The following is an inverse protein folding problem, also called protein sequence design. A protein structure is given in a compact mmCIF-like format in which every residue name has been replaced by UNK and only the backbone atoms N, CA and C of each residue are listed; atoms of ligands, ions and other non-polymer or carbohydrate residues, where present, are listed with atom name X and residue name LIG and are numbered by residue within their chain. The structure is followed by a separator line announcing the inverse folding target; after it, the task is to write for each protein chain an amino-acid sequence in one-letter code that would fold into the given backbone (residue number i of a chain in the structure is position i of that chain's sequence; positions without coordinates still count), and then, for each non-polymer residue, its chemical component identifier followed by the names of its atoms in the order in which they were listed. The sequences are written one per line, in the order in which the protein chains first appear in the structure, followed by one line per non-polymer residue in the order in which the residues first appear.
data_IF_645033258037
#
_entry.id   IF_645033258037
#
_cell.length_a   1.000
_cell.length_b   1.000
_cell.length_c   1.000
_cell.angle_alpha   90.00
_cell.angle_beta   90.00
_cell.angle_gamma   90.00
#
_symmetry.space_group_name_H-M   'P 1'
#
loop_
_entity.id
_entity.type
_entity.pdbx_description
1 polymer ?
#
# COMPACT_ATOMS: atom_id res chain seq x y z
N UNK A 1 -9.72 -19.25 17.23
CA UNK A 1 -8.25 -19.25 17.85
C UNK A 1 -7.51 -17.79 17.64
N UNK A 2 -6.30 -18.14 18.39
CA UNK A 2 -5.54 -16.70 18.83
C UNK A 2 -4.32 -17.21 18.48
N UNK A 3 -3.89 -15.93 17.35
CA UNK A 3 -2.36 -16.19 17.02
C UNK A 3 -1.33 -15.36 17.76
N UNK A 4 -0.31 -15.42 18.11
CA UNK A 4 0.51 -14.28 19.02
C UNK A 4 1.97 -14.28 18.40
N UNK A 5 1.89 -12.86 17.73
CA UNK A 5 3.25 -12.41 17.13
C UNK A 5 4.28 -11.81 18.17
N UNK A 6 5.26 -11.71 17.94
CA UNK A 6 5.86 -11.01 18.79
C UNK A 6 7.20 -10.28 17.69
N UNK A 7 7.10 -9.40 17.89
CA UNK A 7 7.97 -8.27 17.42
C UNK A 7 9.20 -7.19 18.25
N UNK A 8 9.59 -6.33 17.36
CA UNK A 8 10.33 -4.71 18.67
C UNK A 8 9.07 -4.07 18.10
N UNK A 9 9.51 -3.04 18.85
CA UNK A 9 8.25 -1.90 19.37
C UNK A 9 7.88 -1.07 18.32
N UNK A 10 8.82 -0.92 17.04
CA UNK A 10 8.60 0.17 16.20
C UNK A 10 7.74 -0.47 15.07
N UNK A 11 7.85 -1.96 14.75
CA UNK A 11 6.71 -3.13 14.20
C UNK A 11 5.60 -3.03 15.05
N UNK A 12 5.50 -3.19 16.46
CA UNK A 12 4.22 -2.85 16.64
C UNK A 12 3.59 -1.22 16.97
N UNK A 13 3.90 -0.16 17.05
CA UNK A 13 3.75 1.16 16.80
C UNK A 13 2.68 1.01 15.74
N UNK A 14 3.15 0.06 14.45
CA UNK A 14 2.35 0.09 13.16
C UNK A 14 0.83 -0.77 13.27
N UNK A 15 0.51 -0.93 14.47
CA UNK A 15 -0.40 -2.09 15.10
C UNK A 15 -1.67 -1.04 15.39
N UNK A 16 -1.47 0.25 15.73
CA UNK A 16 -2.16 1.53 16.39
C UNK A 16 -2.97 1.73 15.76
N UNK A 17 -5.01 1.53 15.83
CA UNK A 17 -5.98 1.35 15.11
C UNK A 17 -6.00 0.75 13.55
N UNK A 18 -5.34 -0.49 13.62
CA UNK A 18 -5.52 -1.24 13.13
C UNK A 18 -6.70 -2.19 13.26
N UNK A 19 -7.58 -2.73 12.76
CA UNK A 19 -8.73 -3.36 13.35
C UNK A 19 -8.03 -4.95 12.48
N UNK A 20 -8.54 -4.80 11.60
CA UNK A 20 -8.17 -6.18 10.65
C UNK A 20 -6.68 -6.56 9.58
N UNK A 21 -6.29 -7.59 9.61
CA UNK A 21 -5.01 -7.80 9.26
C UNK A 21 -5.12 -9.27 7.98
N UNK A 22 -3.98 -9.48 7.47
CA UNK A 22 -4.10 -10.56 6.67
C UNK A 22 -2.39 -11.10 7.27
N UNK A 23 -2.58 -12.56 7.44
CA UNK A 23 -1.50 -13.72 7.73
C UNK A 23 -1.30 -14.64 6.83
N UNK A 24 -0.08 -14.91 6.62
CA UNK A 24 0.73 -15.24 6.13
C UNK A 24 1.76 -16.01 6.23
N UNK A 25 2.13 -17.38 6.13
CA UNK A 25 3.37 -18.18 5.91
C UNK A 25 3.54 -18.63 4.87
N UNK A 26 5.17 -17.78 4.74
CA UNK A 26 5.46 -17.58 3.62
C UNK A 26 6.18 -19.07 3.10
N UNK A 27 6.08 -19.82 2.12
CA UNK A 27 6.60 -20.90 1.70
C UNK A 27 5.37 -22.12 1.72
N UNK A 28 4.26 -22.05 2.82
CA UNK A 28 3.33 -22.78 3.65
C UNK A 28 2.25 -22.77 3.56
N UNK A 29 1.56 -21.77 3.01
CA UNK A 29 0.52 -21.29 2.89
C UNK A 29 0.07 -20.66 1.35
N UNK A 30 -1.07 -20.82 0.90
CA UNK A 30 -1.30 -20.52 -0.16
C UNK A 30 -2.54 -19.19 -0.67
N UNK A 31 -3.13 -19.57 0.96
CA UNK A 31 -4.25 -18.28 1.08
C UNK A 31 -4.11 -17.72 2.36
N UNK A 32 -3.72 -16.13 2.73
CA UNK A 32 -3.84 -15.54 3.71
C UNK A 32 -5.30 -15.56 4.56
N UNK A 33 -5.08 -15.93 5.90
CA UNK A 33 -5.85 -15.51 6.76
C UNK A 33 -6.55 -14.46 7.23
N UNK A 34 -7.35 -14.12 7.34
CA UNK A 34 -8.16 -12.45 8.31
C UNK A 34 -8.23 -13.43 9.72
N UNK A 35 -7.52 -12.49 10.30
CA UNK A 35 -7.55 -11.59 11.79
C UNK A 35 -7.89 -10.71 12.20
N UNK A 36 -8.34 -10.64 13.16
CA UNK A 36 -8.46 -9.04 13.93
C UNK A 36 -7.26 -8.95 14.91
N UNK A 37 -6.66 -7.70 15.17
CA UNK A 37 -6.19 -7.32 16.24
C UNK A 37 -6.96 -6.96 17.51
N UNK A 38 -6.58 -8.29 18.51
CA UNK A 38 -7.33 -7.86 19.70
C UNK A 38 -6.60 -7.20 20.58
N UNK A 39 -5.35 -7.04 20.96
CA UNK A 39 -4.28 -6.77 22.18
C UNK A 39 -2.89 -6.52 21.41
N UNK A 40 -2.41 -4.90 21.75
CA UNK A 40 -0.80 -5.06 21.47
C UNK A 40 0.03 -4.49 23.18
N UNK A 41 0.43 -5.79 23.32
CA UNK A 41 1.03 -5.73 24.69
C UNK A 41 2.80 -5.14 24.27
N UNK A 42 3.29 -4.36 24.74
CA UNK A 42 4.21 -3.83 24.88
C UNK A 42 5.65 -4.09 26.51
N UNK A 43 6.06 -4.81 25.67
CA UNK A 43 7.39 -4.64 26.75
C UNK A 43 8.74 -3.57 26.87
N UNK A 44 8.48 -2.49 27.36
CA UNK A 44 9.39 -1.57 27.34
C UNK A 44 11.02 -1.43 27.25
N UNK A 45 11.28 -2.38 28.55
CA UNK A 45 12.30 -2.84 29.26
C UNK A 45 12.51 -4.07 28.28
N UNK A 46 12.02 -4.57 27.86
CA UNK A 46 12.68 -6.05 27.14
C UNK A 46 12.64 -5.34 25.67
N UNK A 47 12.77 -4.42 25.03
CA UNK A 47 12.18 -4.09 23.77
C UNK A 47 11.32 -4.46 22.98
N UNK A 48 10.58 -5.32 23.13
CA UNK A 48 9.39 -6.02 22.32
C UNK A 48 8.03 -5.67 22.42
N UNK A 49 7.41 -6.41 21.65
CA UNK A 49 6.02 -6.10 21.84
C UNK A 49 5.41 -7.93 21.80
N UNK A 50 4.09 -8.04 21.98
CA UNK A 50 3.27 -9.34 21.45
C UNK A 50 2.00 -8.66 21.46
N UNK A 51 1.71 -9.10 20.02
CA UNK A 51 0.26 -8.83 19.31
C UNK A 51 -0.32 -10.13 19.25
N UNK A 52 -2.12 -9.75 19.82
CA UNK A 52 -2.80 -11.06 20.12
C UNK A 52 -3.36 -10.75 18.29
N UNK A 53 -3.81 -11.63 17.75
CA UNK A 53 -4.74 -11.42 17.09
C UNK A 53 -5.48 -12.88 17.16
N UNK A 54 -7.00 -12.88 16.53
CA UNK A 54 -8.22 -13.42 17.01
C UNK A 54 -8.34 -13.68 15.07
N UNK A 55 -8.54 -15.03 15.05
CA UNK A 55 -8.95 -15.65 13.90
C UNK A 55 -10.35 -16.43 14.05
N UNK A 56 -11.05 -16.28 13.12
CA UNK A 56 -12.37 -17.36 13.46
C UNK A 56 -12.70 -18.39 12.43
N UNK A 57 -11.48 -18.26 11.60
CA UNK A 57 -11.06 -19.83 11.17
C UNK A 57 -9.99 -20.53 10.89
N UNK A 58 -10.03 -21.37 11.14
CA UNK A 58 -8.83 -21.83 11.24
C UNK A 58 -8.65 -23.21 9.60
N UNK A 59 -7.77 -23.00 9.12
CA UNK A 59 -7.18 -24.52 8.00
C UNK A 59 -6.19 -25.81 8.18
N UNK A 60 -6.39 -26.13 7.34
CA UNK A 60 -5.35 -27.46 7.83
C UNK A 60 -3.96 -27.13 7.39
N UNK A 61 -3.66 -26.01 6.84
CA UNK A 61 -2.08 -25.89 6.80
C UNK A 61 -1.62 -25.15 7.53
N UNK A 62 -2.55 -24.53 8.61
CA UNK A 62 -1.97 -24.38 10.05
C UNK A 62 -1.98 -25.32 11.23
N UNK A 63 -3.01 -26.26 10.97
CA UNK A 63 -3.00 -26.93 11.99
C UNK A 63 -1.81 -28.03 12.52
N UNK A 64 -0.58 -27.30 13.05
CA UNK A 64 0.72 -28.40 13.14
C UNK A 64 1.49 -26.90 12.88
N UNK A 65 1.29 -25.39 12.70
CA UNK A 65 2.45 -24.65 13.19
C UNK A 65 2.53 -24.10 14.25
N UNK A 66 3.54 -25.02 15.07
CA UNK A 66 4.46 -24.47 16.16
C UNK A 66 5.12 -22.51 16.19
N UNK A 67 5.69 -22.82 16.45
CA UNK A 67 6.76 -21.18 16.66
C UNK A 67 6.91 -21.42 14.85
N UNK A 68 6.44 -20.17 13.88
CA UNK A 68 6.66 -19.89 12.72
C UNK A 68 7.10 -18.61 12.46
N UNK A 69 8.05 -18.14 11.17
CA UNK A 69 8.55 -17.06 11.22
C UNK A 69 6.93 -16.35 9.95
N UNK A 70 6.16 -15.53 10.33
CA UNK A 70 4.89 -15.15 9.38
C UNK A 70 5.14 -13.21 9.07
N UNK A 71 3.99 -13.11 7.74
CA UNK A 71 4.01 -12.21 6.86
C UNK A 71 2.53 -11.65 7.86
N UNK A 72 2.46 -10.41 7.88
CA UNK A 72 1.56 -10.01 8.35
C UNK A 72 1.21 -8.91 7.50
N UNK A 73 0.20 -8.99 6.95
CA UNK A 73 -0.21 -7.40 5.84
C UNK A 73 -1.23 -6.53 6.21
N UNK A 74 -0.72 -5.25 6.96
CA UNK A 74 -1.31 -4.55 7.94
C UNK A 74 -2.73 -3.92 6.88
N UNK A 75 -2.27 -3.41 5.91
CA UNK A 75 -3.42 -2.47 5.05
C UNK A 75 -2.88 -2.89 3.36
N UNK A 76 -4.11 -3.50 2.75
CA UNK A 76 -3.57 -3.63 1.27
C UNK A 76 -4.05 -2.25 0.33
N UNK A 77 -3.85 -2.17 -0.48
CA UNK A 77 -4.05 -0.69 -0.95
C UNK A 77 -4.81 -1.03 -2.72
N UNK A 78 -5.39 -0.57 -3.06
CA UNK A 78 -5.36 -1.20 -4.74
C UNK A 78 -5.50 0.39 -5.51
N UNK A 79 -4.80 0.57 -6.48
CA UNK A 79 -4.88 1.75 -7.36
C UNK A 79 -3.91 1.23 -8.70
N UNK A 80 -3.70 2.56 -8.99
CA UNK A 80 -2.85 2.82 -10.27
C UNK A 80 -1.20 3.24 -9.62
N UNK A 81 -0.25 2.43 -9.94
CA UNK A 81 1.02 2.86 -9.50
C UNK A 81 1.80 3.59 -10.36
N UNK A 82 2.57 4.56 -10.52
CA UNK A 82 3.53 5.45 -10.45
C UNK A 82 4.61 6.04 -10.25
N UNK A 83 5.76 5.78 -10.81
CA UNK A 83 6.89 6.12 -11.11
C UNK A 83 7.04 7.89 -9.95
N UNK A 84 7.57 7.39 -8.80
CA UNK A 84 7.89 8.52 -8.28
C UNK A 84 8.59 9.51 -8.93
N UNK A 85 9.43 9.15 -9.90
CA UNK A 85 10.19 10.39 -11.01
C UNK A 85 9.02 11.09 -11.57
N UNK A 86 7.90 10.84 -11.63
CA UNK A 86 6.71 11.50 -12.86
C UNK A 86 5.98 12.50 -11.89
N UNK A 87 6.19 12.74 -10.85
CA UNK A 87 5.72 13.40 -9.74
C UNK A 87 6.60 14.47 -10.13
N UNK A 88 4.90 15.51 -10.60
CA UNK A 88 5.50 17.10 -10.21
C UNK A 88 4.82 18.00 -9.34
N UNK A 89 5.14 19.22 -9.02
CA UNK A 89 3.94 20.10 -7.87
C UNK A 89 4.09 21.45 -8.95
N UNK A 90 3.14 21.89 -9.65
CA UNK A 90 1.97 22.81 -10.40
C UNK A 90 1.33 23.47 -9.48
N UNK A 91 1.88 25.00 -9.27
CA UNK A 91 0.69 25.84 -8.85
C UNK A 91 0.44 25.32 -6.90
N UNK A 92 1.82 24.57 -6.59
CA UNK A 92 1.34 23.82 -5.05
C UNK A 92 0.28 22.57 -5.02
N UNK A 93 0.30 22.02 -6.38
CA UNK A 93 -0.97 20.97 -6.82
C UNK A 93 0.33 19.72 -6.99
N UNK A 94 0.14 18.66 -6.58
CA UNK A 94 0.85 17.42 -7.45
C UNK A 94 -0.11 16.83 -8.30
N UNK A 95 0.57 16.20 -9.17
CA UNK A 95 0.32 16.05 -10.37
C UNK A 95 1.22 15.12 -11.53
N UNK A 96 0.74 14.46 -12.28
CA UNK A 96 1.72 14.36 -13.24
C UNK A 96 1.34 14.71 -14.84
N UNK A 97 2.62 14.65 -15.72
CA UNK A 97 2.20 15.11 -16.84
C UNK A 97 2.09 13.85 -17.78
N UNK A 98 1.19 13.54 -18.91
CA UNK A 98 0.43 12.43 -19.44
C UNK A 98 0.63 13.00 -21.11
N UNK A 99 0.50 12.20 -21.91
CA UNK A 99 0.99 12.59 -23.34
C UNK A 99 -0.59 12.16 -23.65
N UNK A 100 -1.44 13.08 -24.03
CA UNK A 100 -2.26 13.19 -25.00
C UNK A 100 -2.63 13.84 -26.33
N UNK A 101 -2.64 12.28 -27.48
CA UNK A 101 -2.29 12.32 -28.70
C UNK A 101 -0.54 13.12 -28.38
N UNK A 102 -0.51 14.24 -29.17
CA UNK A 102 0.25 15.21 -29.46
C UNK A 102 0.81 16.29 -28.35
N UNK A 103 0.14 15.98 -27.43
CA UNK A 103 0.08 17.24 -26.40
C UNK A 103 0.19 17.05 -25.11
N UNK A 104 0.93 17.31 -24.07
CA UNK A 104 1.20 17.21 -22.70
C UNK A 104 0.10 17.53 -21.90
N UNK A 105 -0.30 17.18 -20.94
CA UNK A 105 -1.32 17.44 -19.93
C UNK A 105 -1.16 17.08 -18.86
N UNK A 106 -1.27 17.69 -17.77
CA UNK A 106 -1.26 17.99 -16.37
C UNK A 106 -2.24 17.57 -15.66
N UNK A 107 -2.06 16.02 -15.15
CA UNK A 107 -3.02 15.66 -14.38
C UNK A 107 -2.98 15.84 -13.12
N UNK A 108 -4.18 16.40 -11.73
CA UNK A 108 -3.82 16.48 -10.45
C UNK A 108 -3.85 14.86 -9.98
N UNK A 109 -3.02 14.18 -8.76
CA UNK A 109 -3.39 12.79 -8.55
C UNK A 109 -3.20 13.02 -6.94
N UNK A 110 -4.33 12.30 -6.12
CA UNK A 110 -4.44 11.95 -4.81
C UNK A 110 -3.79 11.24 -4.62
N UNK A 111 -2.90 10.92 -3.12
CA UNK A 111 -1.68 9.92 -2.61
C UNK A 111 -2.91 8.71 -2.14
N UNK A 112 -3.08 7.73 -1.90
CA UNK A 112 -2.99 6.60 -1.38
C UNK A 112 -2.24 6.36 -0.48
N UNK A 113 -1.32 5.91 -1.31
CA UNK A 113 0.33 5.74 -0.68
C UNK A 113 1.71 5.93 -1.62
N UNK A 114 2.43 5.85 -0.56
CA UNK A 114 4.27 6.45 -1.14
C UNK A 114 4.73 5.78 -0.38
N UNK A 115 5.71 5.89 -1.36
CA UNK A 115 7.30 5.11 -0.65
C UNK A 115 8.48 5.52 -1.58
N UNK A 116 9.20 5.23 -1.54
CA UNK A 116 11.09 5.83 -1.91
C UNK A 116 10.79 6.08 -3.57
N UNK A 117 10.37 4.53 -4.27
CA UNK A 117 10.35 4.39 -5.41
C UNK A 117 8.52 4.47 -6.17
N UNK A 118 7.64 4.75 -5.75
CA UNK A 118 6.41 5.13 -6.29
C UNK A 118 5.28 5.85 -5.41
N UNK A 119 4.55 5.87 -6.24
CA UNK A 119 3.43 6.58 -5.77
C UNK A 119 1.92 5.73 -6.43
N UNK A 120 0.76 5.41 -5.05
CA UNK A 120 -0.54 4.36 -5.86
C UNK A 120 -1.23 5.49 -5.52
N UNK A 121 -2.33 6.19 -6.78
CA UNK A 121 -2.88 6.65 -6.88
C UNK A 121 -4.62 5.79 -6.65
N UNK A 122 -5.74 6.21 -6.74
CA UNK A 122 -6.63 5.60 -6.80
C UNK A 122 -7.12 5.19 -8.11
N UNK A 123 -7.75 4.05 -8.51
CA UNK A 123 -8.27 3.96 -9.87
C UNK A 123 -9.71 3.89 -9.83
N UNK A 124 -9.99 5.20 -10.23
CA UNK A 124 -11.73 5.49 -10.05
C UNK A 124 -12.59 4.83 -10.92
N UNK A 125 -11.70 4.00 -11.95
CA UNK A 125 -12.69 3.08 -12.93
C UNK A 125 -13.76 4.14 -13.83
N UNK A 126 -13.88 5.80 -13.59
CA UNK A 126 -15.10 6.41 -14.35
C UNK A 126 -14.06 6.39 -15.67
N UNK A 127 -14.67 5.93 -17.09
CA UNK A 127 -14.59 6.37 -18.15
C UNK A 127 -15.14 7.91 -18.13
N UNK A 128 -14.03 8.79 -18.62
CA UNK A 128 -14.83 10.27 -18.90
C UNK A 128 -14.44 11.26 -18.09
N UNK A 129 -14.40 11.19 -17.17
CA UNK A 129 -13.44 12.47 -16.52
C UNK A 129 -12.26 12.47 -17.23
N UNK A 130 -11.66 13.88 -17.86
CA UNK A 130 -10.86 14.48 -18.77
C UNK A 130 -9.65 14.88 -17.42
N UNK A 131 -9.66 14.65 -16.20
CA UNK A 131 -8.50 14.90 -15.66
C UNK A 131 -8.10 14.62 -14.72
N UNK A 132 -8.38 13.07 -14.90
CA UNK A 132 -8.00 11.99 -13.98
C UNK A 132 -7.02 11.32 -14.46
N UNK A 133 -5.93 10.30 -14.05
CA UNK A 133 -4.92 9.80 -14.41
C UNK A 133 -5.46 8.09 -14.60
N UNK A 134 -5.67 7.78 -15.97
CA UNK A 134 -6.44 6.44 -15.68
C UNK A 134 -5.52 4.64 -16.31
N UNK A 135 -5.54 4.06 -16.05
CA UNK A 135 -4.85 2.79 -16.30
C UNK A 135 -4.51 3.02 -18.27
N UNK A 136 -3.22 2.91 -18.17
CA UNK A 136 -2.59 2.58 -19.87
C UNK A 136 -2.67 4.32 -20.40
N UNK A 137 -2.97 4.83 -19.54
CA UNK A 137 -1.79 6.36 -19.74
C UNK A 137 -0.63 6.60 -19.92
N UNK A 138 -0.10 7.63 -20.95
CA UNK A 138 1.16 7.18 -21.26
C UNK A 138 1.61 8.79 -20.38
N UNK A 139 2.29 8.15 -18.91
CA UNK A 139 2.91 9.14 -18.22
C UNK A 139 4.56 9.29 -18.47
N UNK A 140 4.62 10.69 -18.67
CA UNK A 140 6.07 10.81 -18.77
C UNK A 140 6.64 11.35 -17.80
N UNK A 141 7.43 10.19 -17.57
CA UNK A 141 8.52 10.32 -16.37
C UNK A 141 9.98 11.16 -16.34
N UNK A 142 10.27 11.04 -17.86
CA UNK A 142 11.39 12.62 -17.86
C UNK A 142 11.01 13.23 -19.15
N UNK A 143 11.18 14.86 -18.76
CA UNK A 143 11.38 15.97 -19.63
C UNK A 143 11.77 17.24 -19.47
N UNK A 144 12.20 17.80 -20.27
CA UNK A 144 12.93 18.67 -19.72
C UNK A 144 11.75 19.93 -20.20
N UNK A 145 11.12 21.08 -19.89
CA UNK A 145 10.55 21.94 -19.69
C UNK A 145 9.18 21.76 -19.99
N UNK A 146 8.84 20.60 -19.06
CA UNK A 146 7.14 20.09 -18.93
C UNK A 146 6.14 21.48 -19.04
N UNK A 147 5.02 21.69 -19.59
CA UNK A 147 4.09 21.84 -19.63
C UNK A 147 2.59 21.58 -20.19
N UNK A 148 1.55 22.41 -19.35
CA UNK A 148 0.53 21.69 -19.83
C UNK A 148 -0.21 22.46 -21.24
N UNK A 149 -0.82 21.54 -22.05
CA UNK A 149 -0.85 21.85 -23.07
C UNK A 149 0.30 22.25 -24.26
N UNK A 150 1.36 21.84 -24.04
CA UNK A 150 2.77 21.55 -24.85
C UNK A 150 2.57 20.35 -25.69
N UNK A 151 2.97 20.89 -27.28
CA UNK A 151 3.41 19.80 -28.20
C UNK A 151 4.62 18.89 -27.51
N UNK A 152 4.11 18.08 -27.93
CA UNK A 152 5.73 16.44 -27.85
C UNK A 152 6.39 16.49 -28.70
#
# INVERSE_FOLDING_TARGET
WKFYAVCDLDTAARFENVGTVKISVPGKQNTPLSATVEEVQTDKDGGIAKIVLQCQTINADILGFGLETVQIDLKTYEGIRIDKQALHIVDGQRGVYVKYGNLQRFLRIATLYENDSYILIPDNGKIGTDNEVRLYDEIIVQGTNLQDGKLL
#
